data_IF_985955256575
#
_entry.id   IF_985955256575
#
_cell.length_a   1.000
_cell.length_b   1.000
_cell.length_c   1.000
_cell.angle_alpha   90.00
_cell.angle_beta   90.00
_cell.angle_gamma   90.00
#
_symmetry.space_group_name_H-M   'P 1'
#
loop_
_entity.id
_entity.type
_entity.pdbx_description
1 polymer ?
#
# COMPACT_ATOMS: atom_id res chain seq x y z
N UNK A 1 19.97 20.65 -24.84
CA UNK A 1 20.71 20.92 -23.57
C UNK A 1 20.82 19.71 -22.93
N UNK A 2 22.61 19.82 -22.37
CA UNK A 2 22.81 18.39 -21.72
C UNK A 2 22.71 18.45 -20.76
N UNK A 3 21.58 18.06 -20.08
CA UNK A 3 21.00 17.84 -18.29
C UNK A 3 22.04 17.23 -17.89
N UNK A 4 23.13 16.37 -17.84
CA UNK A 4 23.85 15.13 -17.21
C UNK A 4 24.50 15.79 -16.17
N UNK A 5 24.91 17.17 -16.34
CA UNK A 5 25.98 17.91 -15.43
C UNK A 5 25.18 18.50 -14.27
N UNK A 6 23.79 18.57 -14.33
CA UNK A 6 23.13 19.55 -13.13
C UNK A 6 22.71 18.56 -11.87
N UNK A 7 22.86 19.52 -10.90
CA UNK A 7 22.25 19.34 -9.56
C UNK A 7 20.56 18.38 -9.46
N UNK A 8 20.20 17.53 -8.73
CA UNK A 8 18.70 17.52 -9.17
C UNK A 8 18.06 18.27 -8.94
N UNK A 9 17.83 19.31 -8.17
CA UNK A 9 16.85 20.06 -7.74
C UNK A 9 17.06 21.09 -9.05
N UNK A 10 18.26 21.53 -9.99
CA UNK A 10 18.37 22.42 -11.05
C UNK A 10 17.91 21.56 -12.26
N UNK A 11 18.13 20.42 -12.47
CA UNK A 11 17.62 19.26 -13.03
C UNK A 11 15.42 19.40 -13.50
N UNK A 12 15.05 19.13 -12.46
CA UNK A 12 14.16 18.93 -11.85
C UNK A 12 13.62 20.54 -12.39
N UNK A 13 13.57 21.61 -12.15
CA UNK A 13 13.30 23.12 -12.39
C UNK A 13 13.16 22.99 -13.71
N UNK A 14 14.21 22.74 -14.48
CA UNK A 14 14.25 22.92 -16.25
C UNK A 14 13.43 21.85 -16.83
N UNK A 15 13.31 20.74 -16.32
CA UNK A 15 12.20 19.51 -16.82
C UNK A 15 10.91 20.19 -16.29
N UNK A 16 10.67 20.57 -15.67
CA UNK A 16 9.30 21.41 -15.25
C UNK A 16 8.93 22.27 -16.47
N UNK A 17 9.62 23.47 -16.69
CA UNK A 17 9.57 24.13 -17.40
C UNK A 17 9.25 23.39 -18.49
N UNK A 18 9.98 22.72 -19.15
CA UNK A 18 9.82 21.91 -20.57
C UNK A 18 8.46 21.62 -20.69
N UNK A 19 8.15 20.84 -20.19
CA UNK A 19 6.93 20.01 -19.72
C UNK A 19 5.69 20.97 -19.65
N UNK A 20 6.25 22.28 -19.07
CA UNK A 20 4.33 23.15 -18.93
C UNK A 20 4.83 23.86 -20.01
N UNK A 21 5.58 24.37 -20.92
CA UNK A 21 5.61 25.05 -21.79
C UNK A 21 4.72 23.75 -22.74
N UNK A 22 5.50 22.40 -23.05
CA UNK A 22 4.94 21.86 -24.02
C UNK A 22 3.18 21.72 -23.61
N UNK A 23 2.62 21.46 -22.53
CA UNK A 23 1.35 21.03 -21.94
C UNK A 23 0.36 21.92 -22.47
N UNK A 24 1.26 23.26 -21.98
CA UNK A 24 -0.15 25.25 -22.32
C UNK A 24 0.23 25.30 -24.28
N UNK A 25 0.99 24.51 -24.71
CA UNK A 25 0.72 25.06 -26.37
C UNK A 25 -0.17 23.65 -27.12
N UNK A 26 -0.37 23.10 -26.24
CA UNK A 26 -1.73 21.61 -27.07
C UNK A 26 -2.96 22.21 -27.28
N UNK A 27 -3.48 22.61 -28.88
CA UNK A 27 -4.48 22.91 -28.95
C UNK A 27 -5.32 22.31 -28.28
N UNK A 28 -6.44 23.49 -28.39
CA UNK A 28 -7.16 23.37 -27.45
C UNK A 28 -8.62 21.82 -27.81
N UNK A 29 -8.47 21.58 -29.24
CA UNK A 29 -9.22 20.82 -29.68
C UNK A 29 -8.33 19.61 -29.08
N UNK A 30 -7.00 19.11 -29.08
CA UNK A 30 -6.55 17.58 -28.69
C UNK A 30 -6.70 17.76 -27.48
N UNK A 31 -6.77 19.13 -26.35
CA UNK A 31 -7.12 18.75 -25.07
C UNK A 31 -8.72 17.81 -24.90
N UNK A 32 -9.32 18.69 -25.50
CA UNK A 32 -10.82 18.16 -25.81
C UNK A 32 -10.90 16.77 -26.04
N UNK A 33 -10.41 16.25 -27.02
CA UNK A 33 -10.28 14.66 -27.30
C UNK A 33 -9.74 14.18 -26.02
N UNK A 34 -8.64 14.19 -25.83
CA UNK A 34 -7.34 13.95 -24.89
C UNK A 34 -8.58 13.86 -23.53
N UNK A 35 -8.86 14.85 -23.07
CA UNK A 35 -9.92 14.63 -21.94
C UNK A 35 -11.04 13.82 -21.79
N UNK A 36 -11.86 13.54 -22.98
CA UNK A 36 -12.63 12.60 -23.39
C UNK A 36 -12.13 11.41 -23.23
N UNK A 37 -11.19 10.99 -23.53
CA UNK A 37 -10.65 9.75 -23.45
C UNK A 37 -10.02 9.38 -22.11
N UNK A 38 -9.50 10.06 -20.99
CA UNK A 38 -9.05 9.68 -20.01
C UNK A 38 -10.20 9.81 -19.28
N UNK A 39 -11.48 10.74 -19.46
CA UNK A 39 -12.80 10.70 -18.70
C UNK A 39 -13.44 8.89 -18.12
N UNK A 40 -13.40 8.91 -19.60
CA UNK A 40 -13.59 7.17 -20.26
C UNK A 40 -13.53 6.07 -19.50
N UNK A 41 -11.49 6.45 -19.32
CA UNK A 41 -11.07 5.06 -18.56
C UNK A 41 -10.65 5.91 -17.31
N UNK A 42 -11.65 6.42 -16.75
CA UNK A 42 -11.77 6.53 -15.29
C UNK A 42 -12.62 6.22 -14.96
N UNK A 43 -14.03 6.76 -16.27
CA UNK A 43 -15.57 5.93 -15.76
C UNK A 43 -15.41 4.09 -15.60
N UNK A 44 -15.10 4.32 -16.26
CA UNK A 44 -15.34 2.58 -17.14
C UNK A 44 -13.91 2.00 -15.99
N UNK A 45 -12.84 2.16 -15.91
CA UNK A 45 -11.93 1.72 -15.29
C UNK A 45 -11.85 1.82 -13.47
N UNK A 46 -12.54 2.83 -13.14
CA UNK A 46 -12.36 2.79 -11.52
C UNK A 46 -13.87 2.43 -10.93
N UNK A 47 -14.56 1.76 -11.61
CA UNK A 47 -16.40 1.55 -10.77
C UNK A 47 -15.90 0.89 -9.55
N UNK A 48 -14.78 0.38 -8.57
CA UNK A 48 -14.41 -0.12 -7.75
C UNK A 48 -14.42 1.34 -6.68
N UNK A 49 -14.25 2.77 -6.88
CA UNK A 49 -14.37 3.66 -6.37
C UNK A 49 -16.15 4.02 -5.97
N UNK A 50 -17.53 3.65 -6.19
CA UNK A 50 -17.94 3.51 -5.96
C UNK A 50 -18.40 3.51 -4.31
N UNK A 51 -18.74 4.57 -3.45
CA UNK A 51 -18.96 4.38 -2.24
C UNK A 51 -18.00 5.40 -1.32
N UNK A 52 -16.88 5.51 -2.28
CA UNK A 52 -15.47 5.74 -1.83
C UNK A 52 -15.57 7.39 -1.58
N UNK A 53 -14.74 8.13 -1.02
CA UNK A 53 -14.28 9.70 -1.24
C UNK A 53 -13.06 9.47 -2.12
N UNK A 54 -12.83 10.14 -3.01
CA UNK A 54 -12.02 10.75 -4.19
C UNK A 54 -11.64 11.78 -4.11
N UNK A 55 -10.60 12.15 -3.55
CA UNK A 55 -9.85 13.83 -3.75
C UNK A 55 -9.30 13.76 -5.12
N UNK A 56 -9.79 14.44 -5.57
CA UNK A 56 -9.19 15.68 -7.06
C UNK A 56 -8.67 16.60 -6.79
N UNK A 57 -8.98 17.34 -7.79
CA UNK A 57 -8.09 18.62 -7.95
C UNK A 57 -8.79 19.67 -8.20
N UNK A 58 -8.33 21.07 -8.75
CA UNK A 58 -8.94 22.37 -9.46
C UNK A 58 -7.56 22.11 -10.63
N UNK A 59 -8.33 22.07 -12.07
CA UNK A 59 -7.31 22.18 -13.19
C UNK A 59 -6.21 23.36 -13.07
N UNK A 60 -5.60 23.37 -13.74
CA UNK A 60 -4.27 24.43 -14.14
C UNK A 60 -3.39 24.38 -14.87
N UNK A 61 -3.01 25.11 -15.59
CA UNK A 61 -1.70 25.32 -16.58
C UNK A 61 -2.01 24.07 -17.52
N UNK A 62 -3.08 24.11 -18.54
CA UNK A 62 -3.41 22.89 -19.11
C UNK A 62 -3.51 21.40 -18.59
N UNK A 63 -3.54 21.16 -17.49
CA UNK A 63 -4.34 19.77 -16.69
C UNK A 63 -5.13 19.11 -17.14
N UNK A 64 -5.17 18.19 -17.02
CA UNK A 64 -6.91 17.33 -17.45
C UNK A 64 -7.47 17.87 -16.19
N UNK A 65 -8.76 18.08 -17.48
CA UNK A 65 -10.09 18.58 -15.84
C UNK A 65 -10.86 17.72 -15.58
N UNK A 66 -10.76 17.30 -14.39
CA UNK A 66 -11.12 16.01 -13.35
C UNK A 66 -12.71 16.07 -13.45
N UNK A 67 -13.24 17.47 -13.53
CA UNK A 67 -14.54 17.49 -13.12
C UNK A 67 -15.84 16.67 -13.98
N UNK A 68 -15.40 16.04 -15.25
CA UNK A 68 -16.20 15.85 -16.26
C UNK A 68 -16.07 14.02 -15.12
N UNK A 69 -15.09 14.05 -15.27
CA UNK A 69 -15.17 12.69 -15.16
C UNK A 69 -15.45 11.82 -12.99
N UNK A 70 -15.01 13.11 -12.41
CA UNK A 70 -15.64 12.59 -11.08
C UNK A 70 -17.44 12.92 -11.11
N UNK A 71 -18.09 13.63 -11.90
CA UNK A 71 -19.02 13.71 -12.12
C UNK A 71 -19.45 13.00 -12.31
N UNK A 72 -19.26 11.79 -12.97
CA UNK A 72 -19.48 10.75 -13.82
C UNK A 72 -19.42 9.19 -12.20
N UNK A 73 -18.11 9.51 -11.75
CA UNK A 73 -17.98 8.51 -10.86
C UNK A 73 -18.73 9.03 -9.55
N UNK A 74 -19.11 10.13 -9.75
CA UNK A 74 -20.32 10.77 -8.31
C UNK A 74 -21.56 10.04 -8.74
N UNK A 75 -21.86 10.36 -10.14
CA UNK A 75 -23.51 9.66 -10.47
C UNK A 75 -23.57 8.02 -10.41
N UNK A 76 -22.35 7.63 -9.97
CA UNK A 76 -22.36 6.34 -9.95
C UNK A 76 -21.58 5.60 -8.63
N UNK A 77 -22.17 6.95 -7.56
CA UNK A 77 -21.89 6.63 -6.10
C UNK A 77 -20.45 7.41 -5.28
N UNK A 78 -19.44 7.25 -6.07
CA UNK A 78 -18.57 8.09 -5.56
C UNK A 78 -18.82 9.40 -4.56
N UNK A 79 -18.11 9.95 -3.30
CA UNK A 79 -17.93 11.00 -3.31
C UNK A 79 -16.66 11.80 -3.67
N UNK A 80 -16.86 13.40 -3.77
CA UNK A 80 -15.54 13.79 -4.62
C UNK A 80 -15.34 15.00 -3.40
N UNK A 81 -13.78 15.00 -2.90
CA UNK A 81 -13.34 16.14 -2.16
C UNK A 81 -12.28 17.08 -2.84
N UNK A 82 -12.22 18.16 -2.63
CA UNK A 82 -11.10 19.13 -2.79
C UNK A 82 -9.89 19.48 -2.20
N UNK A 83 -8.88 19.66 -2.57
CA UNK A 83 -7.79 19.79 -1.46
C UNK A 83 -8.03 21.21 -0.91
N UNK A 84 -7.72 21.55 0.47
CA UNK A 84 -7.22 22.70 1.03
C UNK A 84 -6.05 23.07 1.26
N UNK A 85 -5.56 24.34 1.17
CA UNK A 85 -3.69 24.36 1.55
C UNK A 85 -4.05 25.00 2.66
N UNK A 86 -4.39 24.09 4.15
CA UNK A 86 -4.32 25.10 5.38
C UNK A 86 -3.20 26.05 6.21
N UNK A 87 -2.14 25.17 6.04
CA UNK A 87 -0.98 25.66 6.29
C UNK A 87 -0.13 25.55 4.84
N UNK A 88 1.28 26.51 5.03
CA UNK A 88 2.14 26.53 3.92
C UNK A 88 2.71 25.62 4.49
N UNK A 89 3.45 24.42 3.17
CA UNK A 89 4.41 23.33 3.27
C UNK A 89 3.76 22.20 4.59
N UNK A 90 2.68 22.31 4.80
CA UNK A 90 2.01 21.28 5.48
C UNK A 90 1.06 20.02 4.51
N UNK A 91 0.83 19.05 4.59
CA UNK A 91 -0.18 18.24 4.35
C UNK A 91 -1.63 19.17 3.86
N UNK A 92 -2.14 18.44 2.30
CA UNK A 92 -3.36 18.99 2.29
C UNK A 92 -4.42 18.28 3.41
N UNK A 93 -5.42 19.16 3.48
CA UNK A 93 -6.73 18.68 3.58
C UNK A 93 -7.65 18.76 2.82
N UNK A 94 -8.36 17.65 2.77
CA UNK A 94 -9.84 17.64 1.91
C UNK A 94 -11.00 18.10 2.42
N UNK A 95 -11.96 18.56 1.56
CA UNK A 95 -13.26 19.04 1.74
C UNK A 95 -14.31 18.51 0.69
N UNK A 96 -15.17 18.08 1.17
CA UNK A 96 -16.20 17.51 0.16
C UNK A 96 -16.90 18.09 -0.79
N UNK A 97 -17.07 17.88 -2.52
CA UNK A 97 -17.50 19.03 -3.15
C UNK A 97 -18.19 18.42 -3.96
N UNK A 98 -19.22 18.94 -4.51
CA UNK A 98 -19.45 18.69 -5.87
C UNK A 98 -20.03 20.11 -6.40
N UNK A 99 -20.70 19.67 -7.87
CA UNK A 99 -21.00 20.81 -8.72
C UNK A 99 -22.12 21.36 -7.93
N UNK A 100 -21.76 23.05 -7.97
CA UNK A 100 -22.72 23.76 -7.50
C UNK A 100 -22.74 24.62 -5.95
N UNK A 101 -21.61 23.94 -5.59
CA UNK A 101 -21.02 23.93 -4.03
C UNK A 101 -20.21 25.54 -3.78
N UNK A 102 -21.54 26.35 -2.91
CA UNK A 102 -20.27 27.54 -2.54
C UNK A 102 -18.63 27.09 -2.70
N UNK A 103 -17.84 28.13 -3.37
CA UNK A 103 -16.98 28.30 -3.18
C UNK A 103 -16.26 29.30 -2.82
N UNK A 104 -15.17 29.46 -2.24
CA UNK A 104 -14.14 30.84 -2.44
C UNK A 104 -12.84 30.84 -2.55
N UNK A 105 -11.94 32.05 -3.32
CA UNK A 105 -10.47 31.91 -3.45
C UNK A 105 -10.24 31.39 -2.55
N UNK A 106 -8.75 30.36 -2.14
CA UNK A 106 -7.93 29.95 -1.79
C UNK A 106 -6.53 30.23 -2.06
N UNK A 107 -5.73 29.62 -1.12
CA UNK A 107 -4.50 29.60 -1.83
C UNK A 107 -4.45 29.78 -3.35
N UNK A 108 -3.26 30.16 -4.05
CA UNK A 108 -2.97 30.13 -5.36
C UNK A 108 -4.12 30.31 -5.97
N UNK A 109 -5.46 30.83 -5.79
CA UNK A 109 -6.50 31.19 -6.38
C UNK A 109 -7.36 30.55 -6.44
N UNK A 110 -7.50 28.89 -6.00
CA UNK A 110 -8.10 27.62 -6.14
C UNK A 110 -9.11 27.77 -5.12
N UNK A 111 -10.71 27.75 -5.88
CA UNK A 111 -11.36 27.24 -5.10
C UNK A 111 -11.39 26.73 -3.88
N UNK A 112 -11.73 27.11 -2.76
CA UNK A 112 -11.88 26.07 -1.41
C UNK A 112 -13.26 25.91 -0.71
N UNK A 113 -13.96 24.74 -1.15
CA UNK A 113 -15.32 24.36 -0.54
C UNK A 113 -15.95 25.13 0.46
N UNK A 114 -16.97 25.44 0.68
CA UNK A 114 -17.55 26.34 1.87
C UNK A 114 -18.50 25.12 2.59
N UNK A 115 -18.63 25.28 3.84
CA UNK A 115 -19.72 24.38 3.93
C UNK A 115 -19.66 23.25 4.42
N UNK A 116 -18.86 22.54 3.64
CA UNK A 116 -18.76 20.96 3.95
C UNK A 116 -18.02 20.74 4.72
N UNK A 117 -17.95 19.18 4.84
CA UNK A 117 -17.22 19.04 6.10
C UNK A 117 -15.79 17.76 5.16
N UNK A 118 -14.75 18.26 6.53
CA UNK A 118 -13.57 17.97 6.17
C UNK A 118 -13.67 16.31 5.57
N UNK A 119 -13.22 15.82 4.90
CA UNK A 119 -13.11 14.48 4.48
C UNK A 119 -11.79 13.40 4.49
N UNK A 120 -11.42 12.39 4.81
CA UNK A 120 -9.96 11.28 4.43
C UNK A 120 -10.66 10.51 3.36
N UNK A 121 -10.18 11.26 1.39
CA UNK A 121 -9.95 10.70 0.29
C UNK A 121 -9.41 9.21 0.74
N UNK A 122 -10.02 7.98 0.27
CA UNK A 122 -9.88 6.62 -0.10
C UNK A 122 -9.09 6.39 -1.46
N UNK A 123 -9.26 7.79 -2.29
CA UNK A 123 -8.13 7.43 -3.70
C UNK A 123 -7.95 9.01 -3.75
N UNK A 124 -6.80 9.24 -4.38
CA UNK A 124 -6.14 10.59 -5.39
C UNK A 124 -6.44 10.68 -6.03
N UNK A 125 -6.46 11.40 -7.17
CA UNK A 125 -6.67 12.14 -8.38
C UNK A 125 -5.44 13.09 -8.74
N UNK A 126 -4.61 12.79 -9.25
CA UNK A 126 -3.19 13.42 -8.61
C UNK A 126 -2.49 14.04 -10.08
N UNK A 127 -2.84 15.52 -10.52
CA UNK A 127 -1.69 15.83 -11.68
C UNK A 127 -0.11 16.42 -11.09
N UNK A 128 0.21 15.14 -12.37
CA UNK A 128 1.93 15.75 -12.22
C UNK A 128 1.86 16.74 -13.06
N UNK A 129 3.16 17.35 -13.46
CA UNK A 129 3.80 18.19 -14.53
C UNK A 129 4.26 17.15 -15.35
N UNK A 130 5.11 15.86 -14.84
CA UNK A 130 5.87 14.60 -15.38
C UNK A 130 5.64 13.51 -14.60
N UNK A 131 5.62 12.33 -15.22
CA UNK A 131 5.52 10.81 -14.74
C UNK A 131 7.01 10.36 -15.33
N UNK A 132 7.80 9.40 -14.34
CA UNK A 132 8.78 8.62 -14.96
C UNK A 132 7.96 7.06 -14.87
N UNK A 133 9.31 6.45 -15.67
CA UNK A 133 8.73 4.78 -16.33
C UNK A 133 8.70 3.69 -14.61
N UNK A 134 9.00 3.99 -13.80
CA UNK A 134 9.03 3.57 -12.63
C UNK A 134 7.32 3.96 -11.57
N UNK A 135 6.76 5.48 -12.06
CA UNK A 135 5.63 5.61 -11.64
C UNK A 135 5.42 7.05 -10.39
N UNK A 136 6.84 7.28 -10.07
CA UNK A 136 7.25 8.94 -9.90
C UNK A 136 6.81 9.63 -10.60
N UNK A 137 6.21 11.03 -10.06
CA UNK A 137 5.69 12.21 -10.37
C UNK A 137 6.47 13.13 -10.22
N UNK A 138 7.23 14.03 -10.92
CA UNK A 138 7.20 15.60 -11.01
C UNK A 138 6.04 16.57 -10.67
N UNK A 139 6.18 17.17 -9.45
CA UNK A 139 5.16 18.03 -9.37
C UNK A 139 5.33 19.75 -9.35
N UNK A 140 4.99 20.40 -9.18
CA UNK A 140 4.86 21.60 -9.71
C UNK A 140 6.21 21.96 -8.58
N UNK A 141 6.46 21.36 -7.20
CA UNK A 141 7.72 21.86 -6.70
C UNK A 141 7.21 22.20 -4.74
N UNK A 142 6.12 22.13 -4.76
CA UNK A 142 5.50 22.62 -3.44
C UNK A 142 5.45 21.15 -2.54
N UNK A 143 5.69 20.11 -2.71
CA UNK A 143 5.73 19.06 -1.92
C UNK A 143 4.41 18.55 -1.34
N UNK A 144 2.75 19.09 -1.67
CA UNK A 144 1.62 19.16 -0.73
C UNK A 144 1.40 18.22 -0.87
N UNK A 145 1.39 17.33 -2.42
CA UNK A 145 0.78 15.85 -2.25
C UNK A 145 2.21 14.47 -1.72
N UNK A 146 3.10 14.87 -1.76
CA UNK A 146 4.13 13.99 -1.19
C UNK A 146 3.89 14.03 0.23
N UNK A 147 3.64 15.50 1.02
CA UNK A 147 3.52 15.31 2.50
C UNK A 147 2.14 14.76 2.79
N UNK A 148 1.19 15.02 1.93
CA UNK A 148 -0.09 14.67 2.32
C UNK A 148 -0.26 12.85 2.35
N UNK A 149 0.60 12.38 1.15
CA UNK A 149 0.37 10.98 1.11
C UNK A 149 1.52 10.06 2.53
N UNK A 150 2.54 11.11 2.34
CA UNK A 150 3.44 10.65 4.02
C UNK A 150 2.65 10.65 5.23
N UNK A 151 1.68 11.13 5.12
CA UNK A 151 0.60 11.72 6.75
C UNK A 151 -0.42 10.80 6.57
N UNK A 152 -0.88 10.58 5.15
CA UNK A 152 -2.39 9.68 5.50
C UNK A 152 -2.18 8.14 5.95
N UNK A 153 -3.00 7.56 6.62
CA UNK A 153 -2.71 6.23 7.12
C UNK A 153 -3.85 5.94 6.90
N UNK A 154 -4.69 4.55 6.82
CA UNK A 154 -3.97 4.05 5.27
C UNK A 154 -3.97 4.81 4.22
N UNK A 155 -2.88 3.98 3.74
CA UNK A 155 -2.28 5.38 2.32
C UNK A 155 -3.50 4.86 1.27
N UNK A 156 -4.10 6.06 0.78
CA UNK A 156 -5.11 6.24 -0.35
C UNK A 156 -4.99 5.87 -1.76
N UNK A 157 -5.69 5.02 -2.36
CA UNK A 157 -5.04 4.90 -3.52
C UNK A 157 -4.36 6.15 -4.65
N UNK A 158 -3.49 6.03 -5.24
CA UNK A 158 -2.61 7.17 -5.75
C UNK A 158 -2.89 6.88 -7.30
N UNK A 159 -3.80 7.58 -8.39
CA UNK A 159 -4.03 7.44 -9.28
C UNK A 159 -3.02 8.89 -10.01
N UNK A 160 -2.25 8.69 -10.75
CA UNK A 160 -1.83 9.61 -11.60
C UNK A 160 -2.49 10.12 -13.10
N UNK A 161 -2.99 11.64 -12.96
CA UNK A 161 -3.38 11.28 -14.54
C UNK A 161 -2.83 12.93 -15.53
N UNK A 162 -2.43 11.99 -16.39
CA UNK A 162 -1.13 13.06 -17.01
C UNK A 162 -1.46 12.83 -18.63
N UNK A 163 -1.03 13.89 -19.30
CA UNK A 163 -1.13 13.28 -20.84
C UNK A 163 0.38 12.46 -21.15
N UNK A 164 0.41 11.53 -21.96
CA UNK A 164 1.15 10.99 -22.62
C UNK A 164 2.68 11.46 -22.68
N UNK A 165 2.41 12.91 -23.49
CA UNK A 165 3.42 13.69 -23.72
C UNK A 165 4.14 14.19 -22.74
N UNK A 166 3.58 13.80 -21.24
CA UNK A 166 4.46 14.05 -19.91
C UNK A 166 4.94 13.57 -19.50
N UNK A 167 5.17 11.72 -20.27
CA UNK A 167 5.79 10.72 -19.81
C UNK A 167 7.85 11.10 -20.04
N UNK A 168 8.86 10.33 -18.89
CA UNK A 168 9.67 10.56 -19.27
C UNK A 168 10.21 9.37 -18.21
N UNK A 169 11.81 9.18 -18.88
CA UNK A 169 12.78 8.16 -18.35
C UNK A 169 12.61 8.23 -16.72
N UNK A 170 13.24 9.16 -15.91
CA UNK A 170 13.02 9.18 -14.83
C UNK A 170 12.78 10.94 -14.18
N UNK A 171 12.33 11.00 -12.86
CA UNK A 171 12.34 12.49 -12.29
C UNK A 171 13.50 12.10 -11.25
N UNK A 172 14.45 11.46 -11.33
CA UNK A 172 15.84 11.26 -10.29
C UNK A 172 14.82 11.36 -9.02
N UNK A 173 14.14 10.22 -8.64
CA UNK A 173 13.26 10.18 -7.33
C UNK A 173 14.03 10.31 -6.36
N UNK A 174 13.35 11.36 -5.14
CA UNK A 174 14.60 11.31 -3.78
C UNK A 174 13.40 10.54 -2.47
N UNK A 175 14.39 10.38 -1.17
CA UNK A 175 13.35 9.58 -0.55
C UNK A 175 12.47 9.94 0.05
N UNK A 176 11.80 11.00 0.10
CA UNK A 176 10.48 11.51 -0.14
C UNK A 176 9.34 11.46 -1.15
N UNK A 177 9.95 11.18 -2.60
CA UNK A 177 9.01 11.01 -3.58
C UNK A 177 8.13 9.34 -3.46
N UNK A 178 6.84 9.75 -3.36
CA UNK A 178 5.84 8.24 -3.30
C UNK A 178 5.59 7.94 -4.94
N UNK A 179 5.88 6.80 -5.70
CA UNK A 179 5.19 6.17 -6.31
C UNK A 179 3.38 6.34 -6.65
N UNK A 180 2.98 6.26 -7.70
CA UNK A 180 1.68 6.38 -8.11
C UNK A 180 1.52 4.83 -7.83
N UNK A 181 0.25 4.34 -7.82
CA UNK A 181 -0.36 3.10 -8.47
C UNK A 181 -0.93 2.54 -9.45
N UNK A 182 -1.48 3.46 -9.82
CA UNK A 182 -1.79 3.96 -11.53
C UNK A 182 -1.30 4.63 -12.13
N UNK A 183 -1.01 4.65 -13.32
CA UNK A 183 -0.82 6.02 -14.71
C UNK A 183 -1.96 5.86 -15.68
N UNK A 184 -2.65 7.84 -15.62
CA UNK A 184 -3.86 7.35 -16.38
C UNK A 184 -3.38 8.41 -17.24
N UNK A 185 -3.12 8.01 -18.94
CA UNK A 185 -3.37 8.72 -20.23
C UNK A 185 -4.25 9.15 -21.09
N UNK A 186 -4.53 9.71 -22.01
CA UNK A 186 -5.38 9.28 -23.11
C UNK A 186 -4.74 8.03 -24.02
N UNK A 187 -3.38 7.45 -23.92
CA UNK A 187 -2.97 5.94 -24.23
C UNK A 187 -3.97 4.98 -23.47
N UNK A 188 -3.90 5.35 -22.37
CA UNK A 188 -4.31 3.87 -21.33
C UNK A 188 -3.98 4.22 -20.26
N UNK A 189 -4.36 3.25 -19.06
CA UNK A 189 -4.50 2.67 -17.94
C UNK A 189 -3.35 1.86 -17.67
N UNK A 190 -2.24 2.32 -17.31
CA UNK A 190 -1.23 1.54 -17.05
C UNK A 190 -0.86 1.27 -15.05
N UNK A 191 -0.74 0.30 -14.68
CA UNK A 191 -0.29 -0.07 -13.24
C UNK A 191 1.20 0.04 -12.95
N UNK A 192 1.69 0.60 -11.46
CA UNK A 192 2.52 0.85 -11.48
C UNK A 192 3.33 -0.56 -10.36
N UNK A 193 4.50 -0.99 -11.66
CA UNK A 193 4.90 -2.32 -10.80
C UNK A 193 6.16 -2.12 -10.11
N UNK A 194 6.67 -3.36 -9.50
CA UNK A 194 8.49 -3.23 -9.28
C UNK A 194 9.45 -2.76 -10.54
N UNK A 195 8.62 -2.89 -11.84
CA UNK A 195 9.50 -3.41 -12.39
C UNK A 195 9.13 -1.92 -13.94
N UNK A 196 7.98 -1.48 -13.15
CA UNK A 196 7.91 -0.16 -14.21
C UNK A 196 6.32 0.09 -14.19
N UNK A 197 5.94 1.00 -15.32
CA UNK A 197 4.87 1.00 -15.71
C UNK A 197 4.55 -0.12 -16.69
N UNK A 198 2.96 -1.00 -16.23
CA UNK A 198 2.64 -2.14 -17.12
C UNK A 198 0.87 -2.15 -17.94
N UNK A 199 0.88 -1.95 -19.24
CA UNK A 199 -0.12 -1.53 -19.71
C UNK A 199 -1.29 -2.36 -19.03
N UNK A 200 -2.80 -2.07 -18.62
CA UNK A 200 -3.74 -2.82 -18.19
C UNK A 200 -4.79 -2.83 -19.41
N UNK A 201 -4.65 -3.96 -20.08
CA UNK A 201 -5.28 -4.09 -21.71
C UNK A 201 -6.66 -3.53 -21.78
N UNK A 202 -7.31 -4.38 -20.54
CA UNK A 202 -9.12 -4.15 -20.21
C UNK A 202 -9.71 -3.62 -19.15
N UNK A 203 -10.79 -2.70 -19.29
CA UNK A 203 -11.07 -1.59 -18.01
C UNK A 203 -11.32 -2.55 -16.89
N UNK A 204 -12.02 -4.01 -16.93
CA UNK A 204 -12.09 -5.13 -16.15
C UNK A 204 -11.18 -5.19 -15.07
N UNK A 205 -10.24 -5.17 -15.88
CA UNK A 205 -8.83 -6.13 -15.32
C UNK A 205 -8.55 -4.85 -14.31
N UNK A 206 -8.75 -3.52 -14.70
CA UNK A 206 -8.51 -2.30 -13.65
C UNK A 206 -8.75 -2.19 -12.95
N UNK A 207 -9.95 -2.12 -12.70
CA UNK A 207 -11.34 -2.42 -11.80
C UNK A 207 -10.79 -3.69 -10.83
N UNK A 208 -10.75 -4.62 -11.06
CA UNK A 208 -10.28 -5.81 -10.12
C UNK A 208 -8.82 -5.36 -9.36
N UNK A 209 -7.96 -5.06 -9.88
CA UNK A 209 -6.62 -4.20 -9.29
C UNK A 209 -6.97 -3.59 -8.32
N UNK A 210 -7.73 -2.23 -9.12
CA UNK A 210 -8.33 -1.33 -8.13
C UNK A 210 -8.90 -1.98 -6.74
N UNK A 211 -10.25 -2.86 -7.14
CA UNK A 211 -11.02 -3.35 -5.87
C UNK A 211 -9.79 -4.27 -4.96
N UNK A 212 -8.54 -5.18 -5.48
CA UNK A 212 -7.37 -5.77 -4.70
C UNK A 212 -6.87 -4.38 -3.61
N UNK A 213 -6.25 -3.20 -4.81
CA UNK A 213 -5.20 -2.86 -3.57
C UNK A 213 -6.42 -1.85 -2.50
N UNK A 214 -7.51 -1.41 -2.92
CA UNK A 214 -8.72 -1.11 -1.71
C UNK A 214 -9.10 -1.78 -0.33
N UNK A 215 -9.16 -3.02 -0.68
CA UNK A 215 -9.16 -4.31 0.12
C UNK A 215 -7.66 -4.27 1.18
N UNK A 216 -6.70 -4.35 0.40
CA UNK A 216 -5.28 -4.54 0.64
C UNK A 216 -5.51 -3.31 1.72
N UNK A 217 -5.70 -2.21 1.65
CA UNK A 217 -4.96 -1.01 2.61
C UNK A 217 -6.05 -0.52 3.54
N UNK A 218 -7.45 -1.22 3.45
CA UNK A 218 -8.95 -0.48 4.16
C UNK A 218 -8.20 -1.18 5.67
N UNK A 219 -8.23 -0.42 6.84
CA UNK A 219 -7.94 -0.33 8.34
C UNK A 219 -8.57 -1.51 8.63
N UNK A 220 -8.18 -2.54 9.43
CA UNK A 220 -8.75 -3.64 10.37
C UNK A 220 -9.28 -2.61 11.23
N UNK A 221 -10.92 -3.58 11.97
CA UNK A 221 -11.54 -2.39 12.83
C UNK A 221 -10.66 -3.43 14.04
N UNK A 222 -10.94 -3.02 15.52
CA UNK A 222 -9.92 -3.42 16.74
C UNK A 222 -10.84 -5.00 16.97
N UNK A 223 -12.19 -5.32 16.45
CA UNK A 223 -12.66 -6.48 16.54
C UNK A 223 -11.66 -8.04 15.62
N UNK A 224 -11.56 -7.45 14.10
CA UNK A 224 -11.08 -7.95 12.88
C UNK A 224 -8.92 -7.70 13.73
N UNK A 225 -8.79 -7.13 14.28
CA UNK A 225 -7.38 -7.16 15.06
C UNK A 225 -7.24 -8.14 16.10
N UNK A 226 -8.32 -8.54 17.07
CA UNK A 226 -8.38 -9.03 17.88
C UNK A 226 -8.44 -10.69 17.55
N UNK A 227 -9.19 -10.73 16.45
CA UNK A 227 -8.98 -11.82 15.79
C UNK A 227 -8.24 -12.80 14.73
N UNK A 228 -7.36 -11.51 14.71
CA UNK A 228 -5.91 -12.09 13.81
C UNK A 228 -4.82 -12.32 14.90
N UNK A 229 -4.97 -11.69 16.31
CA UNK A 229 -4.24 -11.39 17.08
C UNK A 229 -4.21 -13.16 17.83
N UNK A 230 -5.70 -13.34 18.27
CA UNK A 230 -5.85 -14.91 18.52
C UNK A 230 -5.71 -15.69 17.82
N UNK A 231 -5.70 -15.70 16.04
CA UNK A 231 -5.39 -16.65 15.52
C UNK A 231 -3.78 -16.78 15.47
N UNK A 232 -3.21 -15.74 15.59
CA UNK A 232 -1.43 -15.84 15.96
C UNK A 232 -1.06 -16.49 17.12
N UNK A 233 -2.03 -16.17 18.38
CA UNK A 233 -1.06 -16.65 19.18
C UNK A 233 -1.98 -18.08 19.62
N UNK A 234 -2.73 -18.93 19.05
CA UNK A 234 -3.21 -20.12 18.68
C UNK A 234 -2.28 -21.29 17.38
N UNK A 235 -1.46 -20.08 16.70
CA UNK A 235 -0.12 -20.77 16.00
C UNK A 235 0.51 -21.00 16.66
N UNK A 236 1.35 -19.55 17.38
CA UNK A 236 2.18 -19.68 18.35
C UNK A 236 2.46 -20.37 19.19
N UNK A 237 1.55 -20.89 20.08
CA UNK A 237 1.14 -22.02 21.40
C UNK A 237 1.13 -23.21 20.41
N UNK A 238 0.90 -23.74 19.43
CA UNK A 238 0.58 -24.66 18.79
C UNK A 238 2.48 -24.91 17.89
N UNK A 239 3.11 -24.21 17.46
CA UNK A 239 3.74 -23.98 17.26
C UNK A 239 5.04 -24.47 18.10
N UNK A 240 5.58 -23.50 19.94
CA UNK A 240 5.67 -24.23 20.47
C UNK A 240 6.22 -25.50 20.96
N UNK A 241 4.61 -25.78 21.37
CA UNK A 241 4.54 -27.42 21.52
C UNK A 241 4.89 -28.43 20.44
N UNK A 242 4.83 -28.57 19.02
CA UNK A 242 5.47 -28.82 18.07
C UNK A 242 7.14 -29.07 18.39
N UNK A 243 7.68 -28.24 18.62
CA UNK A 243 9.12 -27.75 18.66
C UNK A 243 9.07 -28.76 19.90
N UNK A 244 8.62 -28.74 21.27
CA UNK A 244 8.60 -29.43 22.65
C UNK A 244 8.89 -30.90 22.31
N UNK A 245 7.72 -31.41 21.63
CA UNK A 245 7.73 -32.67 21.01
C UNK A 245 8.34 -33.05 20.70
N UNK A 246 9.14 -32.40 18.74
CA UNK A 246 10.54 -32.96 18.54
C UNK A 246 11.36 -32.87 18.77
N UNK A 247 12.09 -31.84 20.18
CA UNK A 247 12.90 -32.23 20.58
C UNK A 247 12.99 -33.57 21.79
N UNK A 248 11.55 -33.51 22.02
CA UNK A 248 11.99 -34.82 23.18
C UNK A 248 11.68 -36.47 22.61
N UNK A 249 11.43 -36.28 21.21
CA UNK A 249 10.98 -37.73 20.04
C UNK A 249 12.03 -37.51 19.46
N UNK A 250 12.72 -36.84 19.02
CA UNK A 250 13.32 -36.91 17.33
C UNK A 250 14.71 -37.00 17.75
N UNK A 251 16.05 -38.08 17.60
CA UNK A 251 17.17 -38.16 17.38
C UNK A 251 18.16 -37.00 16.55
N UNK A 252 18.00 -35.84 17.19
CA UNK A 252 18.66 -34.53 16.56
C UNK A 252 19.95 -34.65 16.88
N UNK A 253 20.97 -34.37 16.02
CA UNK A 253 22.03 -33.87 16.69
C UNK A 253 22.17 -32.11 17.19
N UNK A 254 23.16 -32.11 18.02
CA UNK A 254 23.34 -31.09 19.30
C UNK A 254 23.09 -30.02 18.74
N UNK A 255 23.26 -29.31 17.22
CA UNK A 255 23.22 -28.27 16.69
C UNK A 255 21.42 -28.06 16.60
N UNK A 256 21.21 -29.06 15.88
CA UNK A 256 19.68 -29.02 15.59
C UNK A 256 18.78 -28.68 16.60
N UNK A 257 19.02 -29.41 17.56
CA UNK A 257 18.63 -29.68 18.81
C UNK A 257 18.76 -28.32 19.26
N UNK A 258 19.43 -26.92 19.39
CA UNK A 258 20.44 -26.14 19.93
C UNK A 258 19.34 -24.98 19.17
N UNK A 259 18.73 -25.19 17.88
CA UNK A 259 18.65 -24.40 17.32
C UNK A 259 17.36 -24.24 17.58
N UNK A 260 16.31 -25.60 17.25
CA UNK A 260 14.99 -25.85 18.12
C UNK A 260 14.68 -25.03 19.49
N UNK A 261 15.62 -25.19 20.03
CA UNK A 261 15.51 -24.32 21.71
C UNK A 261 15.62 -22.89 21.61
N UNK A 262 16.06 -21.96 20.23
CA UNK A 262 15.93 -21.25 20.09
C UNK A 262 14.92 -20.41 19.57
N UNK A 263 13.77 -21.50 18.50
CA UNK A 263 12.70 -21.19 17.72
C UNK A 263 11.67 -21.11 18.77
N UNK A 264 11.78 -22.01 20.25
CA UNK A 264 10.71 -22.40 20.96
C UNK A 264 10.78 -21.66 21.57
N UNK A 265 11.93 -20.48 22.05
CA UNK A 265 11.96 -19.72 23.01
C UNK A 265 11.18 -18.57 22.47
N UNK A 266 11.47 -18.07 20.37
CA UNK A 266 11.23 -17.36 20.05
C UNK A 266 9.40 -17.60 19.95
N UNK A 267 8.82 -18.60 19.65
CA UNK A 267 7.29 -18.67 20.04
C UNK A 267 6.73 -18.16 21.11
N UNK A 268 7.64 -18.47 22.22
CA UNK A 268 6.71 -18.71 23.36
C UNK A 268 6.81 -16.40 23.92
N UNK A 269 7.94 -16.13 23.51
CA UNK A 269 8.29 -14.76 23.54
C UNK A 269 6.81 -14.40 22.20
N UNK A 270 7.04 -14.76 21.39
CA UNK A 270 5.21 -14.34 20.03
C UNK A 270 4.16 -14.53 20.99
N UNK A 271 4.05 -15.33 21.87
CA UNK A 271 2.65 -15.50 22.92
C UNK A 271 2.98 -14.56 23.54
N UNK A 272 3.37 -14.51 24.96
CA UNK A 272 3.63 -13.38 25.94
C UNK A 272 3.29 -11.88 24.88
N UNK A 273 3.71 -11.84 24.11
CA UNK A 273 3.67 -10.21 22.86
C UNK A 273 2.05 -10.49 22.54
N UNK A 274 1.31 -11.21 22.02
CA UNK A 274 0.44 -11.37 21.44
C UNK A 274 -0.59 -11.44 22.70
N UNK A 275 -0.55 -11.78 24.12
CA UNK A 275 -1.11 -11.83 24.85
C UNK A 275 -1.20 -10.36 25.94
N UNK A 276 0.07 -9.69 25.54
CA UNK A 276 0.01 -7.99 26.42
C UNK A 276 -0.71 -7.20 24.78
N UNK A 277 -0.74 -7.40 24.24
CA UNK A 277 -1.49 -6.69 23.16
C UNK A 277 -3.05 -7.46 23.19
N UNK A 278 -3.46 -8.43 23.01
CA UNK A 278 -4.51 -8.48 23.31
C UNK A 278 -5.72 -7.91 24.62
N UNK A 279 -4.85 -8.26 25.82
CA UNK A 279 -5.15 -7.96 27.01
C UNK A 279 -4.94 -5.95 27.10
N UNK A 280 -4.47 -5.31 26.51
CA UNK A 280 -4.18 -4.35 26.26
C UNK A 280 -5.23 -3.80 25.33
N UNK A 281 -6.46 -4.26 24.71
CA UNK A 281 -7.02 -3.86 23.87
C UNK A 281 -8.32 -4.55 24.01
N UNK A 282 -8.48 -4.80 25.57
CA UNK A 282 -9.31 -5.31 26.36
C UNK A 282 -10.09 -7.08 25.72
N UNK A 283 -9.16 -7.36 24.88
CA UNK A 283 -9.84 -8.23 24.07
C UNK A 283 -9.63 -9.64 25.04
N UNK A 284 -10.72 -10.47 24.96
CA UNK A 284 -10.48 -11.78 25.91
C UNK A 284 -9.30 -12.83 24.67
N UNK A 285 -7.86 -13.08 25.17
CA UNK A 285 -6.86 -14.04 24.69
C UNK A 285 -7.78 -15.56 24.06
N UNK A 286 -7.35 -16.36 22.99
CA UNK A 286 -8.48 -17.34 23.04
C UNK A 286 -7.39 -18.71 23.99
N UNK A 287 -7.85 -19.33 24.79
CA UNK A 287 -7.38 -20.37 25.09
C UNK A 287 -6.93 -22.03 23.86
N UNK A 288 -7.69 -21.61 22.94
CA UNK A 288 -7.20 -23.30 21.72
C UNK A 288 -6.05 -23.27 21.62
N UNK A 289 -5.39 -24.07 20.88
CA UNK A 289 -4.48 -24.66 20.05
C UNK A 289 -4.77 -25.06 19.12
N UNK A 290 -4.41 -24.73 17.73
CA UNK A 290 -4.54 -24.86 16.26
C UNK A 290 -4.35 -26.00 16.28
N UNK A 291 -5.04 -26.58 15.15
CA UNK A 291 -4.98 -27.88 14.90
C UNK A 291 -3.47 -28.28 13.94
N UNK A 292 -2.49 -27.32 13.93
CA UNK A 292 -1.31 -27.48 13.76
C UNK A 292 -0.34 -28.55 14.09
N UNK A 293 -0.34 -28.15 15.52
CA UNK A 293 -0.16 -29.37 16.79
C UNK A 293 0.02 -30.79 15.99
N UNK A 294 -1.10 -31.35 16.17
CA UNK A 294 -1.68 -32.80 15.61
C UNK A 294 -1.40 -32.94 14.59
N UNK A 295 -1.79 -32.31 13.50
CA UNK A 295 -1.14 -32.41 11.81
C UNK A 295 0.36 -32.53 11.88
N UNK A 296 1.28 -31.98 12.84
CA UNK A 296 2.57 -32.00 12.57
C UNK A 296 3.02 -33.17 13.43
N UNK A 297 2.22 -33.97 14.56
CA UNK A 297 2.86 -35.19 15.37
C UNK A 297 2.36 -36.40 14.17
N UNK A 298 1.62 -35.84 13.19
CA UNK A 298 1.26 -37.11 12.23
C UNK A 298 2.07 -37.43 11.35
N UNK A 299 3.24 -36.66 11.31
CA UNK A 299 3.97 -36.42 10.13
C UNK A 299 5.31 -37.27 10.43
N UNK A 300 6.11 -38.50 9.90
CA UNK A 300 7.00 -39.46 10.64
C UNK A 300 8.27 -38.72 9.46
N UNK A 301 9.34 -39.13 9.82
CA UNK A 301 10.38 -38.85 10.40
C UNK A 301 11.15 -37.55 10.04
N UNK A 302 12.28 -37.63 10.96
CA UNK A 302 13.24 -35.96 10.58
C UNK A 302 12.95 -34.76 9.95
N UNK A 303 13.36 -35.10 8.36
CA UNK A 303 13.21 -34.10 7.63
C UNK A 303 11.77 -33.91 7.43
N UNK A 304 10.82 -34.29 7.23
CA UNK A 304 9.08 -34.03 7.22
C UNK A 304 8.78 -33.20 7.77
N UNK A 305 8.98 -33.55 9.35
CA UNK A 305 8.93 -32.59 10.38
C UNK A 305 9.46 -31.66 10.97
N UNK A 306 10.58 -30.97 10.22
CA UNK A 306 11.01 -29.79 10.28
C UNK A 306 10.81 -29.29 8.92
N UNK A 307 10.72 -29.63 7.92
CA UNK A 307 9.89 -29.32 6.40
C UNK A 307 8.37 -29.22 7.11
N UNK A 308 7.41 -29.31 7.95
CA UNK A 308 6.30 -29.08 8.44
C UNK A 308 6.13 -27.85 9.42
N UNK A 309 7.01 -27.79 10.11
CA UNK A 309 7.27 -26.74 11.24
C UNK A 309 7.80 -25.40 10.01
N UNK A 310 8.29 -25.13 8.90
CA UNK A 310 9.06 -24.51 8.76
C UNK A 310 7.70 -24.11 7.85
N UNK A 311 6.98 -24.60 7.31
CA UNK A 311 5.56 -24.19 6.50
C UNK A 311 5.09 -23.49 7.39
N UNK A 312 4.71 -23.95 9.19
CA UNK A 312 3.88 -23.10 9.79
C UNK A 312 4.50 -22.01 9.93
N UNK A 313 5.80 -21.63 9.98
CA UNK A 313 6.50 -20.02 10.12
C UNK A 313 6.06 -19.37 9.09
N UNK A 314 6.03 -20.28 8.07
CA UNK A 314 6.08 -18.98 6.25
C UNK A 314 4.58 -18.93 6.55
N UNK A 315 3.44 -19.48 7.04
CA UNK A 315 2.01 -19.49 6.98
C UNK A 315 1.65 -18.07 8.09
N UNK A 316 2.42 -18.23 9.18
CA UNK A 316 2.50 -16.87 10.46
C UNK A 316 3.06 -15.53 9.62
N UNK A 317 4.11 -15.86 8.71
CA UNK A 317 4.71 -14.66 8.34
C UNK A 317 4.23 -14.18 7.19
N UNK A 318 3.18 -15.18 6.18
CA UNK A 318 2.44 -14.08 5.56
C UNK A 318 1.33 -14.08 5.77
N UNK A 319 0.77 -14.37 7.02
CA UNK A 319 -0.60 -14.26 7.31
C UNK A 319 -0.34 -12.70 7.79
N UNK A 320 0.94 -12.21 8.93
CA UNK A 320 1.36 -11.09 9.52
C UNK A 320 1.58 -10.22 8.10
N UNK A 321 2.30 -10.22 7.28
CA UNK A 321 2.85 -9.66 6.01
C UNK A 321 1.42 -9.27 5.50
N UNK A 322 0.15 -10.06 5.14
CA UNK A 322 -0.98 -9.62 4.20
C UNK A 322 -1.95 -8.28 5.58
N UNK A 323 -1.64 -8.42 6.55
CA UNK A 323 -2.49 -8.05 7.82
C UNK A 323 -1.66 -6.42 7.72
N UNK A 324 -0.33 -5.99 8.25
CA UNK A 324 0.43 -5.25 8.40
C UNK A 324 -0.07 -3.73 7.58
N UNK A 325 -0.14 -3.50 6.02
CA UNK A 325 -0.70 -2.61 5.71
C UNK A 325 -2.00 -2.05 6.02
N UNK A 326 -3.08 -2.97 6.47
CA UNK A 326 -4.52 -2.32 7.22
C UNK A 326 -4.54 -2.22 8.86
N UNK A 327 -3.25 -2.42 9.69
CA UNK A 327 -3.56 -2.03 11.11
C UNK A 327 -3.03 -0.97 11.31
N UNK A 328 -3.54 0.14 11.73
CA UNK A 328 -3.54 1.49 11.68
C UNK A 328 -2.86 1.73 13.28
N UNK A 329 -3.11 0.83 14.40
CA UNK A 329 -2.34 1.21 15.58
C UNK A 329 -0.87 0.77 15.66
N UNK A 330 -0.26 1.99 16.16
CA UNK A 330 1.50 1.90 15.99
C UNK A 330 1.96 0.52 16.74
N UNK A 331 1.99 0.48 18.16
CA UNK A 331 2.04 -0.59 18.38
C UNK A 331 1.94 -2.00 18.45
N UNK A 332 0.63 -2.38 17.76
CA UNK A 332 0.37 -3.12 17.32
C UNK A 332 1.09 -3.75 16.25
N UNK A 333 1.11 -2.67 15.64
CA UNK A 333 2.22 -3.18 14.38
C UNK A 333 3.45 -2.95 14.29
N UNK A 334 4.60 -2.07 14.99
CA UNK A 334 5.63 -2.86 15.14
C UNK A 334 5.99 -4.31 15.98
N UNK A 335 4.63 -4.53 16.77
CA UNK A 335 5.06 -6.13 17.47
C UNK A 335 4.76 -6.75 16.19
N UNK A 336 3.64 -6.91 15.60
CA UNK A 336 3.82 -7.92 14.42
C UNK A 336 4.65 -7.83 13.15
N UNK A 337 5.24 -6.27 12.93
CA UNK A 337 5.99 -6.55 11.94
C UNK A 337 7.74 -7.18 12.56
N UNK A 338 8.05 -7.08 13.88
CA UNK A 338 9.14 -7.67 14.75
C UNK A 338 8.67 -8.93 14.35
N UNK A 339 7.35 -9.47 14.96
CA UNK A 339 7.36 -10.72 14.92
C UNK A 339 7.74 -11.85 13.51
N UNK A 340 6.80 -11.07 12.34
CA UNK A 340 7.22 -11.51 10.82
C UNK A 340 8.38 -11.47 10.74
N UNK A 341 9.32 -10.55 11.04
CA UNK A 341 11.02 -10.90 10.80
C UNK A 341 11.44 -11.58 11.66
N UNK A 342 11.52 -12.26 12.59
CA UNK A 342 11.48 -12.90 13.23
C UNK A 342 11.81 -14.07 12.51
N UNK A 343 10.16 -14.75 12.15
CA UNK A 343 9.89 -15.95 11.15
C UNK A 343 10.34 -16.15 10.21
N UNK A 344 10.68 -14.67 9.42
CA UNK A 344 11.59 -15.26 8.30
C UNK A 344 12.83 -15.39 8.51
N UNK A 345 13.81 -15.28 9.64
CA UNK A 345 14.89 -15.46 10.22
C UNK A 345 14.86 -17.03 10.15
N UNK A 346 13.79 -17.54 11.63
CA UNK A 346 13.65 -18.84 11.79
C UNK A 346 13.34 -19.59 10.34
N UNK A 347 12.93 -19.32 9.36
CA UNK A 347 12.33 -19.80 8.15
C UNK A 347 14.35 -20.31 7.17
N UNK A 348 14.89 -19.50 7.50
CA UNK A 348 16.70 -19.68 6.74
C UNK A 348 16.99 -20.51 7.74
N UNK A 349 17.05 -20.11 9.32
CA UNK A 349 17.66 -21.20 9.78
C UNK A 349 16.76 -23.05 9.95
N UNK A 350 15.63 -22.71 9.90
CA UNK A 350 14.76 -24.37 9.36
C UNK A 350 15.57 -24.89 7.96
N UNK A 351 15.80 -23.79 6.56
CA UNK A 351 16.54 -24.26 5.57
C UNK A 351 17.91 -24.78 5.96
N UNK A 352 18.67 -24.10 6.23
CA UNK A 352 19.87 -23.86 7.38
C UNK A 352 19.95 -25.63 7.87
N UNK A 353 19.54 -26.13 8.70
CA UNK A 353 18.93 -27.30 8.92
C UNK A 353 18.53 -28.45 8.01
N UNK A 354 17.55 -27.86 7.56
CA UNK A 354 17.21 -28.99 6.47
C UNK A 354 18.37 -29.07 4.96
N UNK A 355 19.49 -27.86 4.87
CA UNK A 355 20.39 -28.60 4.05
C UNK A 355 21.55 -29.77 4.55
N UNK A 356 21.35 -29.45 5.97
CA UNK A 356 22.71 -30.23 6.62
C UNK A 356 22.42 -31.55 6.75
N UNK A 357 23.18 -32.20 7.26
CA UNK A 357 23.43 -33.69 7.20
C UNK A 357 22.22 -34.39 8.71
N UNK A 358 21.03 -34.30 8.22
CA UNK A 358 19.87 -34.82 9.38
C UNK A 358 19.71 -36.30 8.81
N UNK A 359 19.44 -36.76 10.60
CA UNK A 359 19.49 -38.87 10.46
C UNK A 359 18.41 -39.06 9.31
N UNK A 360 18.49 -40.50 8.80
CA UNK A 360 17.76 -40.64 8.12
C UNK A 360 16.37 -40.93 8.70
N UNK A 361 15.17 -41.24 8.12
CA UNK A 361 14.10 -41.71 8.56
C UNK A 361 13.97 -42.30 9.28
#
# INVERSE_FOLDING_TARGET
MNYESLDTPAWRALARADLLARRTALPAEDRRRMDARVTELLEFGFGALRGLVVGTYWPMKGEFDPRVAVKRLRDRGARAALPVVVQKAAPLQFREWWPGLETRPGVFGLPVPQGSPVVVPDALLIPPVGIDAMGYRLGYGGGYFDRTLAALSPQPLKVAVAREASRMDTIHPQPHDIPMDFVVTEAGVHEVTATGLRLVERLADVDRLVTRLLEQRRSMSQDEISELLNTLLEAERAGAMVINAFIGELPLPADARAELLRLQRDESGNCAVLLRLLRGMGAEPSKAVGSFFEKALAVRGVRPRLEFLNRGQAWVARRIAAALPRIQDAEVRNALRSMRDSHFANIRSCEDLLAGDLPPS
#
